data_IF_832099775802
#
_entry.id   IF_832099775802
#
_cell.length_a   1.000
_cell.length_b   1.000
_cell.length_c   1.000
_cell.angle_alpha   90.00
_cell.angle_beta   90.00
_cell.angle_gamma   90.00
#
_symmetry.space_group_name_H-M   'P 1'
#
loop_
_entity.id
_entity.type
_entity.pdbx_description
1 polymer ?
#
# COMPACT_ATOMS: atom_id res chain seq x y z
N UNK A 1 27.09 -18.80 -17.81
CA UNK A 1 26.49 -20.41 -17.72
C UNK A 1 24.83 -19.77 -18.53
N UNK A 2 24.82 -21.06 -19.43
CA UNK A 2 23.46 -20.70 -20.53
C UNK A 2 22.29 -20.73 -19.47
N UNK A 3 21.38 -20.28 -19.76
CA UNK A 3 20.07 -20.85 -18.83
C UNK A 3 19.38 -21.75 -20.03
N UNK A 4 18.78 -22.99 -19.25
CA UNK A 4 18.47 -23.90 -20.10
C UNK A 4 16.84 -24.52 -19.24
N UNK A 5 16.24 -24.46 -20.54
CA UNK A 5 14.39 -24.77 -19.89
C UNK A 5 14.00 -25.78 -21.19
N UNK A 6 13.62 -26.94 -20.31
CA UNK A 6 13.20 -28.42 -20.79
C UNK A 6 14.34 -28.76 -21.92
N UNK A 7 15.48 -28.58 -21.95
CA UNK A 7 16.70 -29.20 -22.64
C UNK A 7 16.86 -28.39 -23.59
N UNK A 8 16.15 -27.16 -23.64
CA UNK A 8 16.49 -26.23 -24.28
C UNK A 8 17.36 -25.46 -24.72
N UNK A 9 18.25 -24.70 -24.80
CA UNK A 9 19.73 -23.81 -24.37
C UNK A 9 18.88 -22.22 -24.77
N UNK A 10 19.03 -21.41 -23.66
CA UNK A 10 18.51 -20.12 -23.94
C UNK A 10 19.79 -19.28 -24.38
N UNK A 11 19.91 -18.18 -24.89
CA UNK A 11 20.93 -17.12 -24.93
C UNK A 11 20.24 -15.90 -24.85
N UNK A 12 20.55 -15.75 -23.45
CA UNK A 12 20.17 -15.01 -22.45
C UNK A 12 20.73 -13.21 -22.55
N UNK A 13 19.83 -12.65 -23.23
CA UNK A 13 20.02 -10.79 -23.59
C UNK A 13 19.22 -10.31 -22.52
N UNK A 14 19.60 -9.98 -21.24
CA UNK A 14 18.82 -9.25 -20.29
C UNK A 14 18.82 -7.75 -20.94
N UNK A 15 18.04 -7.27 -20.88
CA UNK A 15 17.73 -5.88 -20.54
C UNK A 15 18.44 -4.87 -20.30
N UNK A 16 19.67 -4.14 -20.65
CA UNK A 16 20.36 -3.18 -19.81
C UNK A 16 19.84 -1.97 -18.98
N UNK A 17 19.35 -2.24 -17.76
CA UNK A 17 19.20 -0.87 -17.26
C UNK A 17 20.35 0.08 -16.41
N UNK A 18 20.65 1.29 -17.16
CA UNK A 18 21.59 2.25 -16.53
C UNK A 18 20.82 3.23 -15.21
N UNK A 19 21.87 2.93 -14.05
CA UNK A 19 21.40 3.40 -13.43
C UNK A 19 22.19 4.24 -12.76
N UNK A 20 22.05 5.20 -12.58
CA UNK A 20 23.40 6.36 -12.20
C UNK A 20 23.27 6.39 -10.37
N UNK A 21 24.52 6.06 -10.08
CA UNK A 21 24.81 5.84 -8.22
C UNK A 21 24.47 7.49 -7.45
N UNK A 22 23.68 7.40 -6.70
CA UNK A 22 23.43 8.86 -6.10
C UNK A 22 24.66 8.78 -5.00
N UNK A 23 25.41 9.57 -4.77
CA UNK A 23 26.88 10.21 -3.33
C UNK A 23 25.75 10.20 -2.65
N UNK A 24 24.32 10.10 -1.67
CA UNK A 24 23.93 9.59 -0.55
C UNK A 24 24.12 8.00 -0.85
N UNK A 25 24.77 7.69 0.22
CA UNK A 25 24.47 6.27 0.75
C UNK A 25 25.09 6.34 2.65
N UNK A 26 25.18 4.95 2.59
CA UNK A 26 25.43 4.33 4.07
C UNK A 26 24.84 3.41 4.59
N UNK A 27 25.28 3.10 5.83
CA UNK A 27 24.91 2.04 7.00
C UNK A 27 23.50 1.77 7.80
N UNK A 28 22.55 1.66 7.53
CA UNK A 28 21.61 1.11 8.79
C UNK A 28 21.50 0.09 9.40
N UNK A 29 21.76 -0.32 10.68
CA UNK A 29 21.62 -1.72 11.36
C UNK A 29 22.35 -2.66 10.61
N UNK A 30 23.70 -2.30 10.28
CA UNK A 30 24.83 -3.16 9.79
C UNK A 30 24.64 -3.00 8.27
N UNK A 31 23.37 -3.18 7.32
CA UNK A 31 22.86 -3.38 6.29
C UNK A 31 23.29 -2.21 5.38
N UNK A 32 23.90 -2.21 4.06
CA UNK A 32 24.11 -0.94 3.45
C UNK A 32 23.11 -0.22 2.81
N UNK A 33 22.70 0.44 2.62
CA UNK A 33 21.19 1.78 1.97
C UNK A 33 22.11 2.21 0.87
N UNK A 34 21.66 2.44 -0.52
CA UNK A 34 22.03 3.34 -1.72
C UNK A 34 20.72 3.58 -2.27
N UNK A 35 20.74 5.05 -2.87
CA UNK A 35 19.84 4.86 -4.03
C UNK A 35 20.32 4.77 -5.64
N UNK A 36 19.70 3.99 -6.27
CA UNK A 36 20.24 3.57 -7.28
C UNK A 36 18.71 4.08 -8.34
N UNK A 37 19.25 5.69 -8.83
CA UNK A 37 18.00 6.27 -9.66
C UNK A 37 18.45 6.02 -11.14
N UNK A 38 17.58 5.38 -11.79
CA UNK A 38 17.51 5.48 -13.33
C UNK A 38 18.03 6.66 -14.19
N UNK A 39 19.30 6.68 -14.92
CA UNK A 39 19.62 7.24 -15.73
C UNK A 39 18.77 8.13 -16.69
N UNK A 40 17.82 7.46 -17.15
CA UNK A 40 16.54 7.85 -17.84
C UNK A 40 15.50 7.74 -16.80
N UNK A 41 14.53 9.11 -17.04
CA UNK A 41 13.37 8.76 -15.85
C UNK A 41 12.52 7.90 -16.28
N UNK A 42 11.80 7.14 -15.69
CA UNK A 42 10.64 6.05 -16.94
C UNK A 42 9.51 6.76 -17.19
N UNK A 43 9.15 6.47 -18.19
CA UNK A 43 7.97 6.81 -19.24
C UNK A 43 6.74 6.18 -18.57
N UNK A 44 6.24 7.02 -17.58
CA UNK A 44 4.67 6.51 -17.10
C UNK A 44 3.76 6.51 -18.08
N UNK A 45 3.00 5.64 -18.11
CA UNK A 45 2.05 5.31 -18.86
C UNK A 45 0.45 5.94 -18.10
N UNK A 46 -0.32 6.91 -19.29
CA UNK A 46 -1.39 7.33 -18.78
C UNK A 46 -2.50 6.39 -17.81
N UNK A 47 -3.18 6.61 -16.69
CA UNK A 47 -3.79 6.16 -16.02
C UNK A 47 -5.41 6.08 -16.63
N UNK A 48 -5.42 7.75 -17.58
CA UNK A 48 -6.85 7.36 -18.40
C UNK A 48 -6.82 6.74 -19.51
N UNK A 49 -8.07 5.82 -19.14
CA UNK A 49 -8.35 5.00 -20.57
C UNK A 49 -8.39 5.93 -21.61
N UNK A 50 -7.87 6.06 -22.60
CA UNK A 50 -7.86 6.85 -23.81
C UNK A 50 -9.14 6.42 -24.79
N UNK A 51 -9.93 6.81 -25.69
CA UNK A 51 -11.14 6.57 -26.69
C UNK A 51 -10.66 7.09 -27.82
N UNK A 52 -10.21 6.38 -29.39
CA UNK A 52 -9.91 6.51 -30.88
C UNK A 52 -11.11 6.02 -31.43
N UNK A 53 -11.94 6.86 -31.62
CA UNK A 53 -12.75 6.74 -32.87
C UNK A 53 -13.84 6.06 -32.60
N UNK A 54 -14.54 6.24 -30.84
CA UNK A 54 -15.31 4.90 -30.15
C UNK A 54 -14.17 3.82 -29.57
N UNK A 55 -13.23 3.37 -29.91
CA UNK A 55 -12.63 1.95 -29.41
C UNK A 55 -11.98 2.56 -28.21
N UNK A 56 -12.07 1.72 -26.90
CA UNK A 56 -11.13 1.86 -25.73
C UNK A 56 -9.91 1.47 -25.78
N UNK A 57 -8.47 2.62 -25.82
CA UNK A 57 -7.43 1.78 -25.55
C UNK A 57 -6.66 2.20 -24.26
N UNK A 58 -6.27 1.18 -23.58
CA UNK A 58 -5.12 1.14 -22.11
C UNK A 58 -4.03 0.71 -22.16
N UNK A 59 -3.24 0.89 -22.03
CA UNK A 59 -1.51 0.50 -21.93
C UNK A 59 -1.12 0.01 -20.64
N UNK A 60 -1.91 0.44 -19.98
CA UNK A 60 -1.18 -0.20 -18.29
C UNK A 60 -2.10 -1.53 -18.43
N UNK A 61 -1.15 -2.52 -18.86
CA UNK A 61 -1.76 -4.09 -17.52
C UNK A 61 -2.44 -3.72 -16.17
N UNK A 62 -3.35 -3.99 -16.06
CA UNK A 62 -4.61 -3.18 -15.06
C UNK A 62 -4.02 -4.70 -13.92
N UNK A 63 -3.22 -4.11 -12.73
CA UNK A 63 -2.93 -5.40 -11.69
C UNK A 63 -4.54 -5.76 -11.43
N UNK A 64 -4.77 -6.63 -11.08
CA UNK A 64 -6.22 -7.56 -11.27
C UNK A 64 -6.72 -6.66 -9.88
N UNK A 65 -7.11 -5.22 -9.80
CA UNK A 65 -7.74 -4.93 -8.40
C UNK A 65 -9.14 -5.70 -8.41
N UNK A 66 -8.84 -5.91 -7.21
CA UNK A 66 -10.62 -6.77 -6.52
C UNK A 66 -11.01 -5.54 -6.31
N UNK A 67 -12.29 -5.46 -7.20
CA UNK A 67 -13.76 -4.37 -6.96
C UNK A 67 -13.43 -3.90 -5.51
N UNK A 68 -12.59 -3.11 -5.26
CA UNK A 68 -13.00 -2.21 -3.89
C UNK A 68 -13.78 -0.92 -4.28
N UNK A 69 -15.44 -0.98 -4.48
CA UNK A 69 -15.90 0.08 -4.38
C UNK A 69 -15.89 1.07 -3.96
N UNK A 70 -15.27 2.02 -5.25
CA UNK A 70 -14.70 3.04 -4.59
C UNK A 70 -16.59 3.81 -3.63
N UNK A 71 -16.16 4.02 -2.47
CA UNK A 71 -17.37 4.45 -1.25
C UNK A 71 -16.74 6.27 -1.54
N UNK A 72 -17.55 6.94 -2.22
CA UNK A 72 -17.03 8.12 -2.16
C UNK A 72 -17.12 8.66 -0.49
N UNK A 73 -15.66 8.94 -0.21
CA UNK A 73 -15.23 9.12 1.24
C UNK A 73 -16.15 11.15 0.92
N UNK A 74 -17.26 11.42 1.69
CA UNK A 74 -17.57 12.74 1.73
C UNK A 74 -16.36 13.52 2.27
N UNK A 75 -16.39 14.53 1.66
CA UNK A 75 -14.96 15.29 2.06
C UNK A 75 -15.08 16.25 2.74
N UNK A 76 -14.83 15.79 3.93
CA UNK A 76 -15.39 16.19 5.53
C UNK A 76 -14.09 17.18 5.29
N UNK A 77 -14.75 18.44 6.13
CA UNK A 77 -13.93 19.66 6.32
C UNK A 77 -13.06 19.44 7.70
N UNK A 78 -11.90 20.08 7.37
CA UNK A 78 -10.55 19.66 8.26
C UNK A 78 -10.94 19.58 9.49
N UNK A 79 -12.02 20.45 10.31
CA UNK A 79 -12.81 20.64 11.27
C UNK A 79 -13.42 19.22 11.72
N UNK A 80 -14.39 18.89 10.76
CA UNK A 80 -15.56 17.39 10.79
C UNK A 80 -14.60 16.42 10.89
N UNK A 81 -13.20 16.18 10.29
CA UNK A 81 -12.18 15.27 10.75
C UNK A 81 -11.83 15.23 12.28
N UNK A 82 -11.29 16.46 12.21
CA UNK A 82 -11.00 16.48 13.85
C UNK A 82 -12.26 16.18 14.90
N UNK A 83 -12.76 16.80 14.43
CA UNK A 83 -14.17 15.96 15.47
C UNK A 83 -14.56 14.66 15.44
N UNK A 84 -14.17 14.16 14.07
CA UNK A 84 -14.48 12.84 14.23
C UNK A 84 -13.26 11.59 15.07
N UNK A 85 -12.06 12.40 14.79
CA UNK A 85 -11.16 11.87 15.71
C UNK A 85 -11.29 12.03 16.96
N UNK A 86 -11.69 13.10 17.85
CA UNK A 86 -12.43 13.13 18.95
C UNK A 86 -13.14 12.14 19.69
N UNK A 87 -14.48 11.84 18.69
CA UNK A 87 -15.59 11.26 19.55
C UNK A 87 -14.64 9.60 18.78
N UNK A 88 -14.31 8.99 18.07
CA UNK A 88 -13.10 8.00 18.34
C UNK A 88 -12.15 8.31 19.04
N UNK A 89 -11.61 8.75 19.85
CA UNK A 89 -10.81 8.51 21.18
C UNK A 89 -11.47 8.30 22.02
N UNK A 90 -12.61 9.26 22.37
CA UNK A 90 -13.62 8.96 23.68
C UNK A 90 -14.30 7.79 23.67
N UNK A 91 -14.64 7.34 22.39
CA UNK A 91 -15.31 5.67 22.47
C UNK A 91 -14.28 4.84 22.50
N UNK A 92 -13.15 4.91 22.20
CA UNK A 92 -12.08 3.79 22.50
C UNK A 92 -11.53 3.62 24.03
N UNK A 93 -11.59 5.05 24.43
CA UNK A 93 -11.44 5.19 25.82
C UNK A 93 -12.50 4.02 26.67
N UNK A 94 -13.78 4.48 26.22
CA UNK A 94 -14.89 3.82 26.88
C UNK A 94 -15.09 2.56 27.00
N UNK A 95 -15.05 1.91 25.62
CA UNK A 95 -15.00 0.63 25.45
C UNK A 95 -13.86 0.06 26.01
N UNK A 96 -12.27 0.39 26.40
CA UNK A 96 -11.36 0.23 26.99
C UNK A 96 -11.70 0.05 28.35
N UNK A 97 -12.37 1.10 29.14
CA UNK A 97 -12.70 1.18 30.50
C UNK A 97 -13.93 -0.21 30.69
N UNK A 98 -14.72 -0.19 29.75
CA UNK A 98 -15.99 -1.36 30.08
C UNK A 98 -15.25 -2.63 29.88
N UNK A 99 -14.11 -3.11 28.74
CA UNK A 99 -13.54 -4.09 28.65
C UNK A 99 -12.87 -4.56 29.97
N UNK A 100 -12.20 -3.77 30.70
CA UNK A 100 -11.47 -3.44 31.77
C UNK A 100 -12.39 -3.64 33.07
N UNK A 101 -13.60 -3.20 33.22
CA UNK A 101 -14.34 -3.53 34.25
C UNK A 101 -15.24 -4.57 33.61
N UNK A 102 -15.37 -5.03 32.99
CA UNK A 102 -15.91 -6.84 32.77
C UNK A 102 -15.36 -7.80 33.01
N UNK A 103 -13.81 -7.81 32.56
CA UNK A 103 -12.93 -8.37 32.99
C UNK A 103 -12.19 -8.41 34.60
N UNK A 104 -13.01 -7.69 35.07
CA UNK A 104 -12.73 -7.47 37.03
C UNK A 104 -14.29 -7.75 37.38
N UNK A 105 -15.20 -7.95 37.10
CA UNK A 105 -16.63 -8.27 37.20
C UNK A 105 -16.62 -9.82 36.85
N UNK A 106 -15.52 -10.51 35.63
CA UNK A 106 -15.51 -11.97 35.80
C UNK A 106 -14.86 -12.92 36.53
N UNK A 107 -13.88 -12.21 36.98
CA UNK A 107 -12.80 -12.43 38.72
C UNK A 107 -13.48 -12.18 39.63
N UNK A 108 -14.26 -11.82 39.72
CA UNK A 108 -15.42 -11.60 41.19
C UNK A 108 -16.65 -12.84 40.98
N UNK A 109 -16.85 -13.24 39.69
CA UNK A 109 -18.27 -14.08 39.50
C UNK A 109 -19.37 -13.43 38.98
N UNK A 110 -19.46 -11.94 38.79
CA UNK A 110 -20.47 -11.47 38.41
C UNK A 110 -20.82 -11.27 36.71
N UNK A 111 -21.62 -12.17 36.80
CA UNK A 111 -21.72 -12.45 35.14
C UNK A 111 -22.41 -11.18 34.51
N UNK A 112 -22.01 -10.08 34.45
CA UNK A 112 -23.01 -9.02 34.03
C UNK A 112 -23.14 -9.52 32.55
N UNK A 113 -24.81 -9.59 32.00
CA UNK A 113 -25.32 -9.96 31.33
C UNK A 113 -25.55 -8.72 30.59
N UNK A 114 -25.06 -7.93 29.42
CA UNK A 114 -25.05 -7.31 28.36
C UNK A 114 -26.77 -7.53 27.58
#
# INVERSE_FOLDING_TARGET
>A
MKLSYRGISYEYNPPEVKTAQSGVAGKYRGLDWRFRNLDKPPVLQPSANLKYRGVTYQTAPTPAVKNVKETKTPILSIQDRARSLMIGYHKALQSRQESMLQRSAAELGLTVHS
#
